data_IF_978772004718
#
_entry.id   IF_978772004718
#
_cell.length_a   1.000
_cell.length_b   1.000
_cell.length_c   1.000
_cell.angle_alpha   90.00
_cell.angle_beta   90.00
_cell.angle_gamma   90.00
#
_symmetry.space_group_name_H-M   'P 1'
#
loop_
_entity.id
_entity.type
_entity.pdbx_description
1 polymer ?
#
# COMPACT_ATOMS: atom_id res chain seq x y z
N UNK A 1 -17.41 20.84 -36.12
CA UNK A 1 -16.41 19.75 -35.82
C UNK A 1 -16.95 18.23 -36.01
N UNK A 2 -16.39 17.56 -37.32
CA UNK A 2 -17.25 16.41 -37.13
C UNK A 2 -17.03 15.49 -36.58
N UNK A 3 -18.31 14.55 -36.27
CA UNK A 3 -18.03 13.26 -35.70
C UNK A 3 -17.22 12.35 -36.31
N UNK A 4 -15.90 11.96 -35.96
CA UNK A 4 -14.91 11.36 -36.46
C UNK A 4 -14.90 10.03 -35.55
N UNK A 5 -14.78 8.68 -36.43
CA UNK A 5 -14.49 7.79 -35.50
C UNK A 5 -13.57 7.39 -35.06
N UNK A 6 -12.54 8.42 -35.06
CA UNK A 6 -11.42 8.55 -34.83
C UNK A 6 -10.89 8.97 -32.85
N UNK A 7 -11.69 9.12 -32.57
CA UNK A 7 -12.09 10.19 -31.59
C UNK A 7 -12.52 9.18 -30.00
N UNK A 8 -11.66 8.52 -29.14
CA UNK A 8 -11.75 7.76 -28.15
C UNK A 8 -13.03 8.09 -27.38
N UNK A 9 -13.89 7.24 -27.07
CA UNK A 9 -15.48 7.70 -26.24
C UNK A 9 -15.04 7.60 -24.56
N UNK A 10 -15.32 8.64 -24.20
CA UNK A 10 -15.63 8.78 -22.76
C UNK A 10 -16.98 9.20 -22.03
N UNK A 11 -16.93 8.44 -20.84
CA UNK A 11 -18.03 8.39 -19.78
C UNK A 11 -18.60 9.85 -19.58
N UNK A 12 -19.93 9.90 -19.37
CA UNK A 12 -20.63 11.05 -19.30
C UNK A 12 -22.10 10.69 -18.29
N UNK A 13 -22.46 11.85 -17.94
CA UNK A 13 -23.63 11.39 -17.05
C UNK A 13 -25.00 11.01 -18.49
N UNK A 14 -24.51 11.46 -19.93
CA UNK A 14 -25.67 10.33 -20.95
C UNK A 14 -25.37 9.31 -21.40
N UNK A 15 -24.18 8.56 -20.70
CA UNK A 15 -23.09 7.34 -21.76
C UNK A 15 -21.91 7.67 -22.19
N UNK A 16 -21.88 6.89 -22.76
CA UNK A 16 -20.07 7.28 -23.60
C UNK A 16 -20.77 7.91 -24.75
N UNK A 17 -19.91 9.36 -24.45
CA UNK A 17 -19.49 10.45 -25.93
C UNK A 17 -18.05 10.76 -25.93
N UNK A 18 -18.04 11.76 -27.01
CA UNK A 18 -16.96 11.67 -27.71
C UNK A 18 -16.11 12.42 -27.32
N UNK A 19 -14.85 12.47 -26.85
CA UNK A 19 -13.49 13.16 -26.05
C UNK A 19 -13.91 14.21 -26.57
N UNK A 20 -13.40 15.12 -26.35
CA UNK A 20 -13.30 16.91 -26.86
C UNK A 20 -15.20 17.08 -26.77
N UNK A 21 -15.78 16.79 -26.90
CA UNK A 21 -17.20 16.92 -27.16
C UNK A 21 -17.41 18.00 -25.98
N UNK A 22 -18.90 18.71 -26.10
CA UNK A 22 -19.20 19.62 -25.02
C UNK A 22 -19.98 18.72 -23.72
N UNK A 23 -20.98 17.55 -24.05
CA UNK A 23 -20.93 16.70 -23.22
C UNK A 23 -19.90 15.86 -22.57
N UNK A 24 -18.83 15.87 -22.63
CA UNK A 24 -17.75 15.25 -22.19
C UNK A 24 -17.17 16.62 -21.12
N UNK A 25 -17.61 17.61 -21.27
CA UNK A 25 -17.08 18.83 -20.89
C UNK A 25 -18.27 18.84 -19.32
N UNK A 26 -19.40 19.20 -20.25
CA UNK A 26 -20.33 19.87 -19.09
C UNK A 26 -21.26 18.83 -18.41
N UNK A 27 -21.03 17.77 -19.00
CA UNK A 27 -21.87 16.58 -18.37
C UNK A 27 -20.70 15.56 -17.25
N UNK A 28 -19.80 15.70 -17.07
CA UNK A 28 -18.89 14.82 -16.84
C UNK A 28 -19.81 13.77 -15.61
N UNK A 29 -19.68 12.58 -15.62
CA UNK A 29 -20.25 11.58 -14.98
C UNK A 29 -19.89 11.96 -13.37
N UNK A 30 -20.93 12.13 -13.10
CA UNK A 30 -20.74 12.55 -11.41
C UNK A 30 -20.31 11.16 -11.07
N UNK A 31 -19.16 11.30 -9.91
CA UNK A 31 -18.22 10.07 -9.35
C UNK A 31 -18.97 10.45 -8.17
N UNK A 32 -19.36 9.16 -7.59
CA UNK A 32 -20.54 9.11 -6.12
C UNK A 32 -19.16 9.39 -5.08
N UNK A 33 -19.58 10.40 -3.99
CA UNK A 33 -19.01 10.37 -3.08
C UNK A 33 -18.86 9.19 -2.46
N UNK A 34 -16.86 8.93 -2.11
CA UNK A 34 -16.52 8.07 -1.52
C UNK A 34 -16.59 7.99 0.16
N UNK A 35 -17.51 9.03 0.37
CA UNK A 35 -17.83 9.16 1.73
C UNK A 35 -19.28 8.79 2.28
N UNK A 36 -19.27 7.61 2.91
CA UNK A 36 -20.49 6.95 3.07
C UNK A 36 -21.40 7.35 4.73
N UNK A 37 -20.42 7.75 5.53
CA UNK A 37 -20.54 8.75 6.80
C UNK A 37 -20.30 10.08 6.97
N UNK A 38 -21.25 11.14 7.10
CA UNK A 38 -20.92 12.22 7.23
C UNK A 38 -20.63 13.03 8.22
N UNK A 39 -20.67 12.24 9.48
CA UNK A 39 -20.44 12.19 10.53
C UNK A 39 -18.91 11.97 10.96
N UNK A 40 -18.08 11.16 10.46
CA UNK A 40 -16.76 10.57 10.83
C UNK A 40 -15.90 11.68 11.04
N UNK A 41 -15.33 11.38 12.08
CA UNK A 41 -14.71 11.89 12.68
C UNK A 41 -13.03 12.07 11.83
N UNK A 42 -12.55 12.95 12.13
CA UNK A 42 -11.18 13.13 11.31
C UNK A 42 -10.47 11.79 11.03
N UNK A 43 -9.81 12.28 10.14
CA UNK A 43 -8.54 10.69 10.02
C UNK A 43 -7.68 10.67 11.08
N UNK A 44 -7.10 9.93 11.66
CA UNK A 44 -6.10 9.88 12.60
C UNK A 44 -4.49 10.19 11.46
N UNK A 45 -3.64 10.74 12.36
CA UNK A 45 -2.08 10.54 11.52
C UNK A 45 -1.86 9.22 12.02
N UNK A 46 -1.03 9.03 10.88
CA UNK A 46 -0.36 8.12 10.71
C UNK A 46 1.35 7.88 10.23
N UNK A 47 2.36 7.05 11.47
CA UNK A 47 1.79 6.23 12.27
C UNK A 47 0.68 6.45 13.47
N UNK A 48 0.25 5.86 14.29
CA UNK A 48 -0.76 6.16 15.32
C UNK A 48 0.50 6.41 16.60
N UNK A 49 -0.30 7.50 17.08
CA UNK A 49 0.68 8.33 17.99
C UNK A 49 0.90 7.04 19.00
N UNK A 50 1.52 7.30 19.81
CA UNK A 50 1.82 6.09 21.13
C UNK A 50 1.99 4.86 20.69
N UNK A 51 1.85 4.38 19.27
CA UNK A 51 2.04 3.24 19.31
C UNK A 51 3.50 2.90 18.95
N UNK A 52 4.34 1.97 19.78
CA UNK A 52 6.11 2.34 19.71
C UNK A 52 6.24 0.63 19.41
N UNK A 53 7.91 0.46 18.29
CA UNK A 53 8.04 -0.56 17.76
C UNK A 53 9.46 -1.07 19.19
N UNK A 54 9.50 -2.50 19.28
CA UNK A 54 10.48 -2.61 20.18
C UNK A 54 11.56 -2.27 19.49
N UNK A 55 13.20 -1.98 20.42
CA UNK A 55 14.22 -1.81 19.53
C UNK A 55 14.31 -3.01 19.33
N UNK A 56 15.42 -3.04 17.81
CA UNK A 56 16.15 -3.96 17.61
C UNK A 56 16.71 -4.58 18.02
N UNK A 57 17.08 -6.16 18.45
CA UNK A 57 17.69 -6.98 19.33
C UNK A 57 19.25 -6.97 18.26
N UNK A 58 19.26 -6.54 17.15
CA UNK A 58 20.67 -7.08 16.23
C UNK A 58 21.34 -5.61 17.04
N UNK A 59 22.23 -6.21 17.46
CA UNK A 59 23.90 -5.19 17.48
C UNK A 59 24.45 -5.33 16.25
N UNK A 60 24.21 -4.00 15.69
CA UNK A 60 25.16 -3.48 14.08
C UNK A 60 26.23 -2.70 14.64
N UNK A 61 27.70 -3.06 14.13
CA UNK A 61 28.32 -1.93 14.12
C UNK A 61 28.65 -1.12 12.92
N UNK A 62 28.43 0.20 12.74
CA UNK A 62 28.48 0.86 11.68
C UNK A 62 29.76 1.55 11.42
N UNK A 63 30.08 1.25 9.99
CA UNK A 63 31.42 2.34 9.91
C UNK A 63 30.76 3.78 9.94
N UNK A 64 31.76 4.73 10.16
CA UNK A 64 31.18 6.63 10.31
C UNK A 64 30.03 6.96 9.24
N UNK A 65 30.64 6.18 7.90
CA UNK A 65 29.48 6.72 6.76
C UNK A 65 28.13 5.85 6.98
N UNK A 66 28.40 4.80 7.32
CA UNK A 66 26.91 4.51 7.57
C UNK A 66 26.51 4.39 8.86
N UNK A 67 26.65 4.97 9.85
CA UNK A 67 25.98 5.95 10.76
C UNK A 67 25.49 6.95 10.79
N UNK A 68 26.51 7.93 9.98
CA UNK A 68 26.20 9.18 9.61
C UNK A 68 25.07 9.10 8.24
N UNK A 69 24.39 8.17 7.21
CA UNK A 69 23.53 8.06 6.84
C UNK A 69 22.37 7.62 7.48
N UNK A 70 22.50 6.31 8.63
CA UNK A 70 21.51 5.81 9.29
C UNK A 70 20.78 6.43 10.45
N UNK A 71 21.46 7.86 10.06
CA UNK A 71 21.14 9.54 11.62
C UNK A 71 20.46 9.73 10.57
N UNK A 72 20.59 10.15 9.01
CA UNK A 72 19.60 10.82 7.85
C UNK A 72 18.56 10.11 7.66
N UNK A 73 18.19 9.15 7.97
CA UNK A 73 16.68 8.53 8.20
C UNK A 73 16.07 8.79 9.25
N UNK A 74 16.42 8.97 10.09
CA UNK A 74 15.43 9.41 11.60
C UNK A 74 14.60 10.43 11.24
N UNK A 75 13.45 10.15 11.26
CA UNK A 75 12.48 11.00 11.62
C UNK A 75 11.92 11.11 12.55
N UNK A 76 11.31 12.48 13.20
CA UNK A 76 10.49 12.89 14.43
C UNK A 76 8.77 12.62 14.05
N UNK A 77 7.98 11.94 15.09
CA UNK A 77 6.56 11.92 14.65
C UNK A 77 5.80 12.66 13.56
N UNK A 78 6.02 14.21 14.10
CA UNK A 78 5.53 14.94 13.44
C UNK A 78 6.53 15.27 11.51
N UNK A 79 7.93 15.10 11.60
CA UNK A 79 8.15 14.71 10.18
C UNK A 79 7.17 13.20 9.65
N UNK A 80 7.09 12.19 9.95
CA UNK A 80 6.40 11.25 9.71
C UNK A 80 5.18 11.57 9.16
N UNK A 81 4.25 12.39 10.14
CA UNK A 81 2.87 12.67 9.95
C UNK A 81 2.98 13.77 8.15
N UNK A 82 4.26 14.74 8.03
CA UNK A 82 4.12 15.61 7.17
C UNK A 82 4.61 14.95 6.26
N UNK A 83 5.27 13.70 6.42
CA UNK A 83 5.95 12.75 5.08
C UNK A 83 4.46 12.44 4.45
N UNK A 84 3.82 11.78 5.04
CA UNK A 84 2.75 10.90 5.07
C UNK A 84 1.36 11.53 3.71
N UNK A 85 1.50 13.14 4.54
CA UNK A 85 0.60 13.80 3.84
C UNK A 85 0.94 14.53 2.44
N UNK A 86 2.03 14.84 2.73
CA UNK A 86 2.83 15.52 1.33
C UNK A 86 3.09 14.51 0.17
N UNK A 87 2.36 13.26 0.30
CA UNK A 87 3.13 11.77 0.15
C UNK A 87 1.85 11.00 -0.97
N UNK A 88 0.85 11.35 -0.55
CA UNK A 88 -0.92 11.20 -0.53
C UNK A 88 -1.06 10.76 -2.04
N UNK A 89 -0.12 11.46 -2.96
CA UNK A 89 -0.23 11.21 -4.25
C UNK A 89 0.48 10.16 -4.68
N UNK A 90 1.23 9.01 -4.23
CA UNK A 90 1.87 8.21 -3.77
C UNK A 90 3.20 8.31 -5.39
N UNK A 91 2.20 7.13 -6.27
CA UNK A 91 3.40 6.82 -7.29
C UNK A 91 3.95 8.21 -8.44
N UNK A 92 3.17 9.27 -8.34
CA UNK A 92 2.61 10.59 -9.20
C UNK A 92 3.81 11.67 -8.54
N UNK A 93 4.09 11.15 -6.87
CA UNK A 93 4.85 12.04 -6.08
C UNK A 93 6.45 11.92 -6.08
N UNK A 94 7.30 12.55 -6.45
CA UNK A 94 8.70 12.28 -6.87
C UNK A 94 9.38 12.14 -5.47
N UNK A 95 8.59 12.56 -4.33
CA UNK A 95 9.26 12.81 -3.25
C UNK A 95 8.65 11.63 -2.63
N UNK A 96 7.95 10.74 -2.75
CA UNK A 96 7.72 9.06 -2.14
C UNK A 96 8.36 8.79 -3.48
N UNK A 97 8.66 8.69 -4.08
CA UNK A 97 10.08 7.98 -4.14
C UNK A 97 11.62 8.25 -3.55
N UNK A 98 11.75 9.50 -3.96
CA UNK A 98 13.08 9.48 -3.26
C UNK A 98 12.99 9.10 -1.82
N UNK A 99 12.04 9.69 -0.87
CA UNK A 99 12.22 8.45 0.44
C UNK A 99 11.56 7.22 0.52
N UNK A 100 11.35 6.63 -0.32
CA UNK A 100 11.08 4.80 -0.46
C UNK A 100 12.64 4.62 -0.47
N UNK A 101 13.22 4.91 -1.35
CA UNK A 101 14.80 4.38 -2.42
C UNK A 101 15.67 3.99 -1.04
N UNK A 102 15.92 4.59 0.21
CA UNK A 102 16.97 4.43 1.02
C UNK A 102 16.52 3.27 2.38
N UNK A 103 15.27 2.43 1.67
CA UNK A 103 13.68 2.00 2.92
C UNK A 103 13.63 0.77 2.33
N UNK A 104 13.81 -0.34 3.45
CA UNK A 104 12.84 -1.61 3.03
C UNK A 104 11.45 -1.24 3.08
N UNK A 105 10.59 -1.47 2.14
CA UNK A 105 9.00 -1.32 2.00
C UNK A 105 8.36 -2.88 2.35
N UNK A 106 7.06 -2.69 2.45
CA UNK A 106 5.96 -3.52 3.10
C UNK A 106 6.07 -4.37 1.88
N UNK A 107 6.21 -4.27 0.87
CA UNK A 107 5.15 -4.66 -0.52
C UNK A 107 6.65 -6.04 -0.50
N UNK A 108 7.85 -5.70 0.08
CA UNK A 108 9.46 -6.36 0.09
C UNK A 108 9.28 -7.62 1.20
N UNK A 109 8.48 -7.27 2.22
CA UNK A 109 8.24 -8.16 3.35
C UNK A 109 8.59 -9.69 3.25
N UNK A 110 7.14 -9.75 2.64
CA UNK A 110 7.09 -11.51 1.93
C UNK A 110 8.54 -12.05 1.88
N UNK A 111 8.87 -11.19 0.50
CA UNK A 111 10.40 -12.04 -0.01
C UNK A 111 11.61 -11.77 0.78
N UNK A 112 11.74 -10.73 1.33
CA UNK A 112 12.80 -10.83 2.80
C UNK A 112 13.07 -11.33 3.40
N UNK A 113 11.15 -12.42 4.33
CA UNK A 113 11.49 -13.14 5.29
C UNK A 113 11.64 -14.44 4.88
N UNK A 114 11.39 -14.81 3.59
CA UNK A 114 11.85 -16.09 2.72
C UNK A 114 12.59 -16.05 2.10
N UNK A 115 13.59 -15.60 2.14
CA UNK A 115 14.94 -15.21 1.36
C UNK A 115 15.85 -16.29 2.00
N UNK A 116 16.83 -16.88 0.98
CA UNK A 116 18.27 -17.89 1.58
C UNK A 116 18.89 -16.81 1.94
N UNK A 117 19.76 -16.90 2.55
CA UNK A 117 21.48 -16.07 3.12
C UNK A 117 22.06 -15.67 1.25
N UNK A 118 22.26 -16.86 0.24
CA UNK A 118 22.69 -16.89 -0.50
C UNK A 118 22.29 -15.68 -1.75
N UNK A 119 20.68 -15.53 -1.42
CA UNK A 119 20.14 -14.22 -2.22
C UNK A 119 20.21 -13.22 -2.27
N UNK A 120 20.71 -12.60 -0.41
CA UNK A 120 20.33 -11.42 -0.45
C UNK A 120 20.98 -10.08 -1.18
N UNK A 121 21.81 -10.44 -1.26
CA UNK A 121 23.18 -9.79 -2.30
C UNK A 121 21.82 -9.25 -3.36
N UNK A 122 21.63 -10.12 -4.13
CA UNK A 122 21.19 -10.08 -5.19
C UNK A 122 19.45 -9.22 -5.39
N UNK A 123 19.06 -9.71 -4.14
CA UNK A 123 17.46 -8.94 -3.98
C UNK A 123 17.94 -7.96 -3.83
N UNK A 124 19.01 -7.36 -2.60
CA UNK A 124 19.34 -5.87 -2.07
C UNK A 124 19.67 -5.23 -4.23
N UNK A 125 20.31 -5.73 -4.83
CA UNK A 125 20.87 -5.03 -6.20
C UNK A 125 19.62 -5.07 -6.72
N UNK A 126 18.35 -5.55 -6.94
CA UNK A 126 17.56 -5.84 -7.77
C UNK A 126 16.20 -4.99 -6.94
N UNK A 127 16.17 -4.28 -5.68
CA UNK A 127 15.62 -3.74 -4.81
C UNK A 127 16.09 -2.44 -4.71
N UNK A 128 17.48 -1.40 -5.35
CA UNK A 128 18.15 -0.31 -5.74
C UNK A 128 18.18 -0.40 -6.97
N UNK A 129 17.85 -1.30 -8.02
CA UNK A 129 17.86 -0.62 -9.52
C UNK A 129 16.41 -0.57 -9.94
N UNK A 130 15.08 -0.66 -8.68
CA UNK A 130 14.09 -0.89 -8.75
C UNK A 130 13.14 -0.90 -9.72
N UNK A 131 11.88 -1.28 -10.00
CA UNK A 131 11.17 -2.26 -10.66
C UNK A 131 10.88 -1.55 -11.43
N UNK A 132 10.29 -1.93 -12.70
CA UNK A 132 9.67 -1.21 -14.27
C UNK A 132 8.47 -1.85 -14.23
N UNK A 133 7.47 -0.79 -14.51
CA UNK A 133 6.35 -0.99 -14.08
C UNK A 133 5.89 -1.94 -15.42
N UNK A 134 5.08 -2.86 -14.95
CA UNK A 134 4.27 -3.92 -15.68
C UNK A 134 3.09 -3.55 -16.52
N UNK A 135 2.08 -4.42 -17.15
CA UNK A 135 1.14 -4.43 -17.71
C UNK A 135 -0.06 -4.30 -16.81
N UNK A 136 0.52 -4.99 -15.99
CA UNK A 136 -0.15 -5.38 -14.41
C UNK A 136 -0.33 -4.50 -13.83
N UNK A 137 0.92 -3.63 -13.36
CA UNK A 137 0.78 -2.34 -12.43
C UNK A 137 0.00 -1.12 -13.19
N UNK A 138 -0.06 -0.95 -14.40
CA UNK A 138 -0.34 -0.03 -15.05
C UNK A 138 -2.54 -0.37 -14.98
N UNK A 139 -2.37 -1.43 -15.35
CA UNK A 139 -3.61 -1.53 -15.21
C UNK A 139 -4.44 -1.78 -14.12
N UNK A 140 -3.57 -1.70 -12.92
CA UNK A 140 -3.92 -1.63 -11.55
C UNK A 140 -4.41 0.03 -10.94
N UNK A 141 -3.42 0.62 -11.61
CA UNK A 141 -3.62 2.68 -11.68
C UNK A 141 -4.87 2.80 -12.42
N UNK A 142 -4.97 2.22 -13.37
CA UNK A 142 -6.03 2.49 -14.09
C UNK A 142 -7.46 2.20 -13.45
N UNK A 143 -7.52 0.68 -12.72
CA UNK A 143 -8.62 0.55 -12.32
C UNK A 143 -9.13 0.93 -10.78
N UNK A 144 -7.82 1.62 -9.93
CA UNK A 144 -7.97 1.56 -8.54
C UNK A 144 -8.81 2.73 -7.97
N UNK A 145 -9.53 3.80 -8.91
CA UNK A 145 -10.16 4.74 -8.64
C UNK A 145 -11.60 4.03 -8.35
N UNK A 146 -12.36 2.85 -9.64
CA UNK A 146 -12.95 2.63 -9.19
C UNK A 146 -13.49 1.44 -8.78
N UNK A 147 -12.16 0.13 -8.02
CA UNK A 147 -12.12 -0.41 -7.00
C UNK A 147 -12.58 0.00 -5.78
N UNK A 148 -12.02 1.22 -5.70
CA UNK A 148 -12.50 2.07 -4.21
C UNK A 148 -13.78 2.40 -3.97
N UNK A 149 -14.32 2.76 -5.27
CA UNK A 149 -16.13 3.14 -5.46
C UNK A 149 -16.78 2.00 -5.06
N UNK A 150 -16.27 1.17 -6.02
CA UNK A 150 -17.50 -0.43 -5.47
C UNK A 150 -16.70 -0.77 -4.22
N UNK A 151 -15.81 -0.62 -4.00
CA UNK A 151 -15.59 -1.09 -2.33
C UNK A 151 -16.16 -0.27 -1.08
N UNK A 152 -16.18 1.05 -1.56
CA UNK A 152 -16.89 2.14 -0.29
C UNK A 152 -18.06 1.71 -0.32
N UNK A 153 -19.07 1.81 -1.69
CA UNK A 153 -20.27 0.84 -1.62
C UNK A 153 -20.69 -0.24 -0.92
N UNK A 154 -19.95 -1.11 -1.27
CA UNK A 154 -20.19 -2.67 -1.13
C UNK A 154 -20.13 -2.57 0.64
N UNK A 155 -19.06 -2.43 1.06
CA UNK A 155 -19.17 -1.91 2.78
C UNK A 155 -19.44 -0.58 3.72
N UNK A 156 -19.70 0.12 2.52
CA UNK A 156 -20.62 1.53 3.32
C UNK A 156 -19.61 2.05 3.94
N UNK A 157 -18.19 2.38 3.54
CA UNK A 157 -17.25 3.16 4.84
C UNK A 157 -16.51 4.35 3.58
N UNK A 158 -16.12 5.09 4.55
CA UNK A 158 -15.30 6.57 3.92
C UNK A 158 -14.07 5.92 3.56
N UNK A 159 -13.47 6.17 2.25
CA UNK A 159 -12.51 5.87 1.81
C UNK A 159 -11.07 7.53 2.38
N UNK A 160 -10.31 7.68 2.23
CA UNK A 160 -9.31 8.41 2.72
C UNK A 160 -7.65 8.17 1.36
N UNK A 161 -6.68 8.80 0.86
CA UNK A 161 -5.76 8.75 0.17
C UNK A 161 -5.12 8.20 1.34
N UNK A 162 -3.96 7.76 1.19
CA UNK A 162 -2.83 7.46 1.91
C UNK A 162 -1.30 7.59 1.41
N UNK A 163 -0.79 8.24 1.99
CA UNK A 163 0.97 8.18 1.52
C UNK A 163 1.87 7.37 1.88
N UNK A 164 3.12 7.35 2.12
CA UNK A 164 4.23 6.38 2.51
C UNK A 164 4.34 7.30 4.04
N UNK A 165 4.50 6.11 4.74
CA UNK A 165 4.24 6.06 5.94
C UNK A 165 5.78 5.48 6.89
N UNK A 166 6.51 6.37 7.72
CA UNK A 166 7.64 5.53 8.34
C UNK A 166 7.65 6.01 9.42
N UNK A 167 7.76 4.88 10.23
CA UNK A 167 8.00 4.57 11.83
C UNK A 167 8.78 5.06 12.42
N UNK A 168 8.61 6.30 13.45
CA UNK A 168 10.25 6.96 13.99
C UNK A 168 10.72 5.96 14.43
N UNK A 169 10.41 4.82 14.95
CA UNK A 169 11.10 3.50 15.87
C UNK A 169 11.93 2.59 14.60
N UNK A 170 11.53 2.95 13.60
CA UNK A 170 12.04 1.71 12.46
C UNK A 170 12.31 2.82 11.26
N UNK A 171 13.14 3.92 11.14
CA UNK A 171 13.32 4.98 10.08
C UNK A 171 13.84 4.26 8.99
N UNK A 172 14.34 3.21 9.11
CA UNK A 172 14.65 2.40 7.73
C UNK A 172 13.58 1.48 7.46
N UNK A 173 12.32 1.31 7.60
CA UNK A 173 11.27 0.67 7.06
C UNK A 173 10.28 1.78 6.80
N UNK A 174 9.66 1.45 5.23
CA UNK A 174 8.48 1.93 5.57
C UNK A 174 7.41 1.07 4.16
N UNK A 175 6.18 1.83 4.00
CA UNK A 175 4.89 1.62 3.77
C UNK A 175 3.91 1.80 3.25
N UNK A 176 3.06 1.69 1.80
CA UNK A 176 2.50 2.94 1.31
C UNK A 176 1.25 1.80 1.25
N UNK A 177 0.40 1.90 2.32
CA UNK A 177 -1.19 1.10 2.16
C UNK A 177 -1.96 2.22 0.92
N UNK A 178 -2.81 1.25 0.32
CA UNK A 178 -3.64 2.07 -0.84
C UNK A 178 -4.43 3.29 -0.18
N UNK A 179 -5.08 3.26 0.81
CA UNK A 179 -5.52 4.13 1.66
C UNK A 179 -5.87 3.95 3.21
N UNK A 180 -6.69 4.96 3.81
CA UNK A 180 -7.23 4.81 5.00
C UNK A 180 -8.88 4.71 5.34
N UNK A 181 -9.09 3.63 5.69
CA UNK A 181 -10.55 3.49 5.87
C UNK A 181 -11.24 4.08 7.53
N UNK A 182 -12.65 4.41 7.29
CA UNK A 182 -13.66 4.45 8.66
C UNK A 182 -14.36 3.66 8.52
N UNK A 183 -14.91 2.51 9.44
CA UNK A 183 -15.27 2.21 9.06
C UNK A 183 -16.35 1.92 10.92
N UNK A 184 -17.50 2.65 10.89
CA UNK A 184 -18.22 2.78 12.18
C UNK A 184 -18.19 1.37 12.91
N UNK A 185 -18.80 0.24 11.91
CA UNK A 185 -19.17 -0.97 12.68
C UNK A 185 -18.19 -1.92 13.16
N UNK A 186 -16.46 -1.30 13.77
CA UNK A 186 -15.41 -2.02 14.08
C UNK A 186 -15.04 -1.07 15.37
N UNK A 187 -14.72 -1.89 16.53
CA UNK A 187 -14.29 -1.53 17.89
C UNK A 187 -13.07 0.11 17.54
N UNK A 188 -12.42 -0.57 16.51
CA UNK A 188 -11.04 0.60 16.24
C UNK A 188 -11.48 0.85 14.82
N UNK A 189 -12.14 2.08 14.72
CA UNK A 189 -12.87 2.85 13.55
C UNK A 189 -12.13 2.77 12.42
N UNK A 190 -10.58 3.35 12.37
CA UNK A 190 -9.95 3.11 11.43
C UNK A 190 -9.06 2.13 11.14
N UNK A 191 -8.85 1.76 9.59
CA UNK A 191 -7.79 0.65 9.35
C UNK A 191 -7.73 1.33 7.95
N UNK A 192 -6.73 0.15 7.44
CA UNK A 192 -5.97 0.27 5.96
C UNK A 192 -7.15 -0.11 4.86
N UNK A 193 -6.85 -0.11 3.45
CA UNK A 193 -7.02 -0.54 2.42
C UNK A 193 -5.95 -1.08 2.01
N UNK A 194 -5.40 -2.31 1.49
CA UNK A 194 -4.65 -2.73 0.23
C UNK A 194 -5.71 -3.38 -0.96
N UNK A 195 -5.28 -3.08 -2.04
CA UNK A 195 -6.67 -2.79 -3.51
C UNK A 195 -5.63 -3.84 -4.37
N UNK A 196 -6.23 -4.95 -5.09
CA UNK A 196 -5.60 -5.99 -6.47
C UNK A 196 -6.48 -5.80 -7.15
N UNK A 197 -6.22 -5.69 -8.13
CA UNK A 197 -6.68 -5.53 -9.68
C UNK A 197 -6.59 -6.46 -10.52
N UNK A 198 -6.35 -7.63 -10.54
CA UNK A 198 -6.18 -8.81 -11.01
C UNK A 198 -6.99 -8.80 -12.57
N UNK A 199 -5.92 -8.88 -13.63
CA UNK A 199 -6.90 -9.52 -15.06
C UNK A 199 -7.42 -10.69 -15.35
N UNK A 200 -8.74 -11.45 -14.13
CA UNK A 200 -9.66 -12.79 -14.03
C UNK A 200 -10.12 -12.15 -14.46
N UNK A 201 -11.39 -13.13 -14.92
CA UNK A 201 -13.16 -12.62 -15.33
C UNK A 201 -13.38 -12.97 -12.85
N UNK A 202 -13.63 -13.93 -12.37
CA UNK A 202 -13.74 -13.73 -11.09
C UNK A 202 -12.69 -13.79 -10.05
N UNK A 203 -12.87 -13.00 -8.60
CA UNK A 203 -12.04 -12.90 -7.83
C UNK A 203 -11.29 -15.01 -7.80
N UNK A 204 -12.20 -15.80 -7.71
CA UNK A 204 -12.26 -17.02 -7.01
C UNK A 204 -10.74 -17.82 -8.69
N UNK A 205 -10.51 -17.40 -9.66
CA UNK A 205 -9.50 -17.27 -10.16
C UNK A 205 -8.66 -16.98 -10.04
N UNK A 206 -8.37 -15.80 -9.21
CA UNK A 206 -6.96 -15.20 -8.68
C UNK A 206 -6.32 -16.29 -7.46
N UNK A 207 -5.10 -16.56 -8.42
CA UNK A 207 -4.09 -17.59 -7.84
C UNK A 207 -3.29 -17.74 -6.16
N UNK A 208 -3.68 -16.31 -5.56
CA UNK A 208 -3.34 -16.00 -4.75
C UNK A 208 -4.57 -16.49 -2.97
N UNK A 209 -5.09 -16.41 -3.71
CA UNK A 209 -6.53 -16.76 -2.38
C UNK A 209 -6.53 -18.47 -2.16
N UNK A 210 -6.98 -18.77 -1.34
CA UNK A 210 -7.61 -20.00 -0.78
C UNK A 210 -9.01 -20.18 -0.08
N UNK A 211 -9.51 -21.66 -0.23
CA UNK A 211 -10.21 -22.41 0.30
C UNK A 211 -10.40 -22.23 1.65
N UNK A 212 -10.65 -21.54 2.49
CA UNK A 212 -10.55 -22.20 4.29
C UNK A 212 -11.87 -21.97 5.02
N UNK A 213 -12.18 -22.89 5.52
CA UNK A 213 -13.32 -22.70 6.46
C UNK A 213 -14.99 -22.52 5.38
N UNK A 214 -14.40 -22.95 4.52
CA UNK A 214 -15.67 -22.43 3.11
C UNK A 214 -15.73 -20.85 2.52
N UNK A 215 -14.96 -20.13 3.22
CA UNK A 215 -14.66 -18.86 2.45
C UNK A 215 -13.10 -18.98 1.83
N UNK A 216 -12.95 -17.90 1.00
CA UNK A 216 -12.32 -17.60 -0.14
C UNK A 216 -11.50 -16.72 0.52
N UNK A 217 -9.61 -16.61 1.10
CA UNK A 217 -9.53 -15.97 1.75
C UNK A 217 -7.65 -15.87 1.58
N UNK A 218 -6.60 -14.91 1.15
CA UNK A 218 -5.34 -14.78 1.10
C UNK A 218 -4.82 -15.42 1.41
N UNK A 219 -3.97 -16.07 0.70
CA UNK A 219 -3.12 -17.35 1.59
C UNK A 219 -1.94 -16.54 2.29
N UNK A 220 -2.34 -17.13 3.45
CA UNK A 220 -0.70 -16.69 4.42
C UNK A 220 0.24 -16.72 4.55
N UNK A 221 0.86 -17.41 3.14
CA UNK A 221 1.91 -17.80 2.40
C UNK A 221 2.43 -16.87 1.50
N UNK A 222 1.66 -15.84 1.03
CA UNK A 222 1.11 -15.44 -0.16
C UNK A 222 2.28 -14.28 -0.26
N UNK A 223 3.14 -13.45 -1.06
CA UNK A 223 3.59 -12.17 -0.35
C UNK A 223 2.87 -10.97 -0.17
N UNK A 224 2.10 -10.67 -0.30
CA UNK A 224 0.54 -9.90 0.54
C UNK A 224 -0.18 -9.80 1.07
N UNK A 225 -0.04 -11.71 1.79
CA UNK A 225 -0.24 -11.33 3.20
C UNK A 225 0.64 -10.67 4.17
N UNK A 226 2.57 -11.08 4.16
CA UNK A 226 3.54 -10.62 4.42
C UNK A 226 3.48 -8.99 4.09
N UNK A 227 2.72 -8.17 3.30
CA UNK A 227 2.39 -7.28 2.71
C UNK A 227 1.87 -6.04 3.83
N UNK A 228 0.35 -6.61 3.71
CA UNK A 228 -0.36 -6.35 4.82
C UNK A 228 0.10 -6.09 6.12
N UNK A 229 0.49 -7.48 6.94
CA UNK A 229 1.14 -7.66 8.11
C UNK A 229 2.38 -6.66 8.48
N UNK A 230 2.98 -5.93 7.28
CA UNK A 230 3.88 -4.86 7.38
C UNK A 230 3.73 -3.72 7.59
N UNK A 231 2.34 -3.57 7.02
CA UNK A 231 1.48 -2.15 6.83
C UNK A 231 1.15 -2.16 7.88
N UNK A 232 0.26 -3.19 8.83
CA UNK A 232 -0.33 -2.88 10.40
C UNK A 232 0.81 -2.78 11.09
N UNK A 233 1.83 -3.37 11.12
CA UNK A 233 3.17 -3.21 11.38
C UNK A 233 3.75 -1.88 11.80
N UNK A 234 4.08 -1.09 10.75
CA UNK A 234 4.76 -0.06 10.53
C UNK A 234 3.23 1.52 11.13
N UNK A 235 2.40 0.95 10.82
CA UNK A 235 1.24 2.11 11.24
C UNK A 235 0.78 2.22 12.46
N UNK A 236 0.72 0.99 13.33
CA UNK A 236 0.20 0.60 14.38
C UNK A 236 -1.49 1.15 14.66
N UNK A 237 -1.88 0.49 13.01
CA UNK A 237 -3.50 0.29 12.87
C UNK A 237 -3.82 -1.48 13.36
N UNK A 238 -5.40 -1.62 13.68
CA UNK A 238 -5.21 -3.49 14.27
C UNK A 238 -5.69 -3.96 13.01
N UNK A 239 -6.38 -3.50 11.72
CA UNK A 239 -6.90 -4.15 10.29
C UNK A 239 -6.50 -3.36 9.58
N UNK A 240 -6.44 -4.55 8.35
CA UNK A 240 -6.71 -3.64 6.78
C UNK A 240 -7.58 -4.96 5.76
N UNK A 241 -8.70 -3.75 5.46
CA UNK A 241 -9.29 -4.59 4.23
C UNK A 241 -8.36 -5.18 3.06
N UNK A 242 -7.60 -5.68 2.55
CA UNK A 242 -7.43 -6.58 1.32
C UNK A 242 -8.51 -7.05 0.19
N UNK A 243 -8.82 -6.39 -0.37
CA UNK A 243 -9.83 -6.33 -1.69
C UNK A 243 -9.04 -6.78 -2.93
N UNK A 244 -9.69 -7.57 -3.71
CA UNK A 244 -9.67 -8.11 -4.59
C UNK A 244 -10.51 -7.74 -6.01
N UNK A 245 -10.37 -6.38 -6.67
CA UNK A 245 -11.27 -6.43 -7.82
C UNK A 245 -11.28 -7.30 -9.31
N UNK A 246 -12.06 -8.23 -9.53
CA UNK A 246 -12.26 -8.52 -10.49
C UNK A 246 -12.66 -8.19 -11.85
N UNK A 247 -13.13 -8.45 -12.64
CA UNK A 247 -14.13 -7.94 -13.62
C UNK A 247 -15.33 -8.56 -13.58
N UNK A 248 -15.90 -9.30 -12.92
CA UNK A 248 -17.29 -9.34 -12.73
C UNK A 248 -17.76 -9.34 -11.30
N UNK A 249 -16.94 -9.59 -10.23
CA UNK A 249 -17.11 -9.64 -9.10
C UNK A 249 -15.79 -9.21 -8.12
N UNK A 250 -15.70 -8.58 -6.77
CA UNK A 250 -15.52 -7.99 -5.53
C UNK A 250 -14.93 -9.27 -4.28
N UNK A 251 -13.87 -9.74 -4.24
CA UNK A 251 -14.01 -10.22 -2.91
C UNK A 251 -13.18 -8.97 -1.72
N UNK A 252 -13.54 -8.41 -0.31
CA UNK A 252 -12.92 -8.14 0.60
C UNK A 252 -12.96 -9.01 1.80
N UNK A 253 -11.11 -9.33 2.07
CA UNK A 253 -11.13 -9.51 3.25
C UNK A 253 -11.06 -8.71 4.28
N UNK A 254 -11.16 -8.68 5.42
CA UNK A 254 -10.00 -8.01 5.99
C UNK A 254 -9.35 -8.57 7.03
N UNK A 255 -8.38 -7.95 7.46
CA UNK A 255 -7.46 -8.95 7.85
C UNK A 255 -6.78 -7.93 8.85
N UNK A 256 -6.43 -8.87 10.25
CA UNK A 256 -6.09 -8.24 11.34
C UNK A 256 -4.43 -8.56 11.69
N UNK A 257 -4.03 -8.09 12.87
CA UNK A 257 -3.08 -7.91 13.13
C UNK A 257 -2.18 -9.75 13.41
N UNK A 258 -0.96 -9.99 13.04
CA UNK A 258 -0.40 -11.48 13.18
C UNK A 258 0.76 -11.25 13.96
N UNK A 259 0.65 -11.24 15.13
CA UNK A 259 1.89 -11.19 16.02
C UNK A 259 3.25 -11.72 16.04
N UNK A 260 2.82 -13.05 15.52
CA UNK A 260 3.95 -13.94 15.26
C UNK A 260 4.62 -13.56 13.39
N UNK A 261 3.56 -12.78 12.78
CA UNK A 261 4.29 -13.00 11.21
C UNK A 261 5.19 -11.48 11.20
N UNK A 262 4.18 -10.14 12.51
CA UNK A 262 4.82 -9.25 12.42
C UNK A 262 6.32 -9.48 13.40
N UNK A 263 6.46 -10.02 13.74
CA UNK A 263 7.81 -10.63 14.87
C UNK A 263 8.71 -10.89 13.72
N UNK A 264 8.46 -11.77 13.26
CA UNK A 264 9.27 -12.45 11.80
C UNK A 264 9.18 -11.49 10.64
N UNK A 265 8.78 -10.19 10.51
CA UNK A 265 9.05 -9.83 9.55
C UNK A 265 9.80 -8.86 9.92
N UNK A 266 10.19 -8.27 11.90
CA UNK A 266 10.84 -7.06 12.18
C UNK A 266 12.29 -7.49 12.08
N UNK A 267 12.23 -8.57 12.57
CA UNK A 267 13.90 -9.71 12.61
C UNK A 267 14.33 -9.80 11.07
N UNK A 268 13.67 -10.36 10.28
CA UNK A 268 14.29 -10.31 9.10
C UNK A 268 14.52 -9.43 8.30
N UNK A 269 13.29 -8.03 8.23
CA UNK A 269 14.00 -6.85 8.05
C UNK A 269 14.62 -6.20 8.50
N UNK A 270 14.99 -6.29 9.47
CA UNK A 270 16.40 -5.76 10.06
C UNK A 270 17.81 -6.30 10.01
N UNK A 271 17.67 -7.87 10.24
CA UNK A 271 18.84 -7.75 9.70
C UNK A 271 19.43 -8.06 7.58
N UNK A 272 17.95 -7.85 7.15
CA UNK A 272 19.01 -7.44 5.44
C UNK A 272 18.92 -6.34 5.76
N UNK A 273 18.49 -5.18 6.10
CA UNK A 273 18.58 -3.96 6.11
C UNK A 273 20.25 -3.96 6.53
N UNK A 274 20.44 -4.07 7.98
CA UNK A 274 21.83 -3.73 8.47
C UNK A 274 23.09 -4.75 8.35
N UNK A 275 22.51 -6.03 7.57
CA UNK A 275 23.71 -6.59 7.40
C UNK A 275 23.99 -6.89 5.69
N UNK A 276 23.27 -6.29 5.09
CA UNK A 276 23.22 -6.25 3.65
C UNK A 276 22.86 -5.04 2.90
N UNK A 277 21.02 -4.41 3.31
CA UNK A 277 20.89 -3.31 1.87
C UNK A 277 21.68 -1.66 2.27
N UNK A 278 22.06 -1.81 3.67
CA UNK A 278 22.56 -0.74 3.75
C UNK A 278 24.11 -0.56 2.99
N UNK A 279 25.16 -1.89 3.08
CA UNK A 279 26.26 -1.25 2.75
C UNK A 279 25.94 -1.29 1.17
N UNK A 280 24.77 -2.08 0.73
CA UNK A 280 24.92 -1.80 -0.70
C UNK A 280 24.30 -0.43 -1.50
N UNK A 281 23.20 0.24 -0.54
CA UNK A 281 22.99 1.13 -1.03
C UNK A 281 24.20 2.38 -0.74
N UNK A 282 25.05 2.04 -0.09
CA UNK A 282 26.02 3.25 -0.24
C UNK A 282 27.44 2.98 -0.43
N UNK A 283 26.89 1.63 -2.01
CA UNK A 283 28.22 1.45 -2.83
C UNK A 283 27.59 2.15 -4.21
#
# INVERSE_FOLDING_TARGET
MGITCEVPLVDSALGLVQAGSPLSYQQPKARSSPFAHIDAPPRPDLPLAGYRLETSSSVFVFTEHQQLHFKSLEVTWEMANKIEYATRSQSTSADWHRLRKPRLTSSHFGEICHAKPCTLEKMADRLLKGVRQTAAMKRGLEMEADAIEEYCKLKRVNYYPCGFIIHPDTPWLGTSPDGVVFDPTENTEFGLVEIKCPNVKSYVDYPHLKIKDGNLELKQGHAYYWQVQGQLLLTGVEWCDFVVFAEEDTLIQRIYRDSDVMQKIRERADFFFFYTYLCKYLL
#
